data_IF_412373050226
#
_entry.id   IF_412373050226
#
_cell.length_a   1.000
_cell.length_b   1.000
_cell.length_c   1.000
_cell.angle_alpha   90.00
_cell.angle_beta   90.00
_cell.angle_gamma   90.00
#
_symmetry.space_group_name_H-M   'P 1'
#
loop_
_entity.id
_entity.type
_entity.pdbx_description
1 polymer ?
#
# COMPACT_ATOMS: atom_id res chain seq x y z
N UNK A 1 4.32 -10.34 12.67
CA UNK A 1 4.70 -9.61 11.45
C UNK A 1 4.14 -8.19 11.65
N UNK A 2 5.36 -7.90 10.82
CA UNK A 2 5.41 -6.08 10.66
C UNK A 2 3.95 -5.34 9.63
N UNK A 3 3.97 -4.24 10.46
CA UNK A 3 3.11 -3.53 9.48
C UNK A 3 3.36 -3.64 7.82
N UNK A 4 4.29 -3.03 7.86
CA UNK A 4 5.02 -2.64 5.90
C UNK A 4 3.84 -4.38 5.37
N UNK A 5 4.77 -5.57 5.84
CA UNK A 5 4.73 -6.87 5.03
C UNK A 5 2.72 -6.84 5.15
N UNK A 6 2.10 -6.33 6.30
CA UNK A 6 1.14 -6.93 6.29
C UNK A 6 0.27 -5.92 5.30
N UNK A 7 0.12 -4.66 5.35
CA UNK A 7 0.22 -3.83 4.14
C UNK A 7 0.00 -4.31 2.60
N UNK A 8 1.59 -4.55 2.47
CA UNK A 8 1.84 -5.35 0.96
C UNK A 8 1.07 -6.41 0.34
N UNK A 9 0.78 -6.90 1.99
CA UNK A 9 0.24 -8.18 1.65
C UNK A 9 -1.09 -7.72 1.26
N UNK A 10 -2.22 -6.63 2.00
CA UNK A 10 -3.45 -6.17 2.02
C UNK A 10 -3.33 -5.52 0.27
N UNK A 11 -2.67 -5.06 -0.13
CA UNK A 11 -2.49 -4.08 -0.95
C UNK A 11 -2.84 -5.25 -2.47
N UNK A 12 -1.22 -6.06 -2.43
CA UNK A 12 -1.42 -7.57 -3.80
C UNK A 12 -2.85 -7.82 -3.53
N UNK A 13 -3.46 -8.26 -2.49
CA UNK A 13 -4.90 -9.56 -2.29
C UNK A 13 -5.75 -8.12 -2.96
N UNK A 14 -5.51 -6.75 -2.94
CA UNK A 14 -7.06 -6.06 -3.22
C UNK A 14 -6.72 -5.66 -4.91
N UNK A 15 -5.78 -5.98 -5.57
CA UNK A 15 -5.23 -5.52 -6.61
C UNK A 15 -5.58 -6.76 -7.40
N UNK A 16 -5.59 -8.06 -7.02
CA UNK A 16 -5.77 -9.51 -7.31
C UNK A 16 -7.31 -9.58 -7.44
N UNK A 17 -8.20 -9.52 -6.75
CA UNK A 17 -9.68 -9.33 -6.13
C UNK A 17 -10.12 -8.33 -8.20
N UNK A 18 -9.57 -7.06 -8.07
CA UNK A 18 -9.91 -6.00 -8.63
C UNK A 18 -9.41 -6.40 -10.28
N UNK A 19 -8.34 -7.02 -10.56
CA UNK A 19 -7.96 -7.05 -11.69
C UNK A 19 -7.71 -8.35 -12.18
N UNK A 20 -7.74 -9.64 -11.38
CA UNK A 20 -6.93 -11.06 -11.39
C UNK A 20 -5.44 -11.27 -11.59
N UNK A 21 -4.77 -9.89 -11.33
CA UNK A 21 -3.13 -10.00 -11.34
C UNK A 21 -2.91 -10.20 -9.87
N UNK A 22 -2.40 -11.11 -9.90
CA UNK A 22 -1.37 -11.47 -8.11
C UNK A 22 -0.09 -11.13 -8.10
N UNK A 23 0.25 -9.77 -7.72
CA UNK A 23 2.01 -9.53 -7.46
C UNK A 23 2.68 -9.77 -6.32
N UNK A 24 1.83 -10.61 -5.33
CA UNK A 24 2.38 -10.75 -3.93
C UNK A 24 3.55 -12.04 -4.74
N UNK A 25 3.77 -12.86 -5.00
CA UNK A 25 4.68 -13.91 -5.37
C UNK A 25 6.50 -12.72 -5.62
N UNK A 26 6.19 -11.35 -6.26
CA UNK A 26 7.04 -10.61 -5.90
C UNK A 26 7.84 -10.03 -5.05
N UNK A 27 6.73 -9.96 -4.06
CA UNK A 27 7.12 -9.67 -2.72
C UNK A 27 7.48 -10.97 -1.59
N UNK A 28 6.95 -11.62 -1.59
CA UNK A 28 6.89 -13.49 -0.56
C UNK A 28 8.46 -13.82 -0.44
N UNK A 29 8.39 -14.40 0.73
CA UNK A 29 9.60 -14.63 0.75
C UNK A 29 10.69 -14.06 2.22
N UNK A 30 9.21 -13.42 2.11
CA UNK A 30 10.16 -12.16 3.94
C UNK A 30 9.60 -12.52 4.81
N UNK A 31 10.03 -12.59 5.96
CA UNK A 31 9.13 -12.35 7.00
C UNK A 31 9.94 -11.51 8.54
N UNK A 32 10.46 -11.01 8.02
CA UNK A 32 10.85 -9.45 8.70
C UNK A 32 10.54 -8.58 8.06
N UNK A 33 10.68 -7.32 9.01
CA UNK A 33 10.52 -5.95 8.36
C UNK A 33 11.80 -5.88 7.80
N UNK A 34 12.80 -6.06 7.89
CA UNK A 34 14.29 -6.35 7.17
C UNK A 34 14.07 -6.74 6.20
N UNK A 35 13.51 -7.84 5.90
CA UNK A 35 13.27 -8.67 4.61
C UNK A 35 12.66 -8.14 3.55
N UNK A 36 11.19 -7.53 4.12
CA UNK A 36 10.31 -6.30 3.51
C UNK A 36 10.79 -5.55 2.52
N UNK A 37 11.77 -4.60 4.09
CA UNK A 37 12.63 -3.23 3.02
C UNK A 37 13.49 -3.93 1.95
N UNK A 38 14.45 -5.14 2.05
CA UNK A 38 15.44 -5.30 1.18
C UNK A 38 14.37 -5.60 -0.09
N UNK A 39 13.40 -6.26 -0.26
CA UNK A 39 12.74 -6.70 -1.06
C UNK A 39 11.88 -5.42 -2.31
N UNK A 40 11.66 -4.11 -0.88
CA UNK A 40 10.79 -2.97 -1.80
C UNK A 40 11.71 -2.70 -2.46
N UNK A 41 13.64 -2.38 -2.47
CA UNK A 41 14.30 -2.02 -2.60
C UNK A 41 14.86 -2.19 -3.51
N UNK A 42 14.60 -4.01 -4.02
CA UNK A 42 15.10 -3.96 -5.13
C UNK A 42 14.62 -3.75 -6.26
N UNK A 43 13.20 -3.70 -6.31
CA UNK A 43 12.59 -2.54 -6.82
C UNK A 43 12.44 -1.57 -7.13
N UNK A 44 12.46 -0.75 -6.17
CA UNK A 44 12.53 0.86 -6.78
C UNK A 44 13.09 1.54 -4.96
N UNK A 45 13.21 2.97 -5.23
CA UNK A 45 13.47 3.32 -3.83
C UNK A 45 13.22 3.46 -2.72
N UNK A 46 11.67 3.56 -2.62
CA UNK A 46 10.86 3.44 -2.03
C UNK A 46 9.49 2.62 -2.00
N UNK A 47 8.48 2.52 -1.17
CA UNK A 47 7.46 1.46 -0.99
C UNK A 47 6.62 2.70 -2.29
N UNK A 48 6.60 3.45 -2.21
CA UNK A 48 5.52 4.43 -2.99
C UNK A 48 5.86 4.17 -4.76
N UNK A 49 7.37 4.66 -5.14
CA UNK A 49 8.34 4.30 -6.28
C UNK A 49 7.62 2.65 -6.99
N UNK A 50 7.78 1.63 -5.42
CA UNK A 50 7.97 0.74 -5.75
C UNK A 50 6.68 -0.23 -6.33
N UNK A 51 5.19 0.56 -6.07
CA UNK A 51 4.19 0.52 -6.13
C UNK A 51 3.77 0.75 -7.73
N UNK A 52 3.99 1.99 -8.04
CA UNK A 52 4.59 2.74 -9.43
C UNK A 52 4.81 2.31 -10.49
N UNK A 53 5.97 1.44 -10.05
CA UNK A 53 7.02 0.32 -11.07
C UNK A 53 6.04 -0.71 -11.32
N UNK A 54 5.15 -1.74 -10.01
CA UNK A 54 4.76 -2.79 -9.71
C UNK A 54 3.29 -2.13 -11.18
N UNK A 55 2.55 -1.81 -10.73
CA UNK A 55 1.44 -1.17 -11.21
C UNK A 55 1.74 -0.63 -12.38
N UNK A 56 2.84 -0.13 -13.31
CA UNK A 56 3.18 0.63 -14.41
C UNK A 56 2.31 1.85 -14.38
N UNK A 57 1.79 2.80 -13.21
CA UNK A 57 1.00 3.69 -13.48
C UNK A 57 1.21 4.40 -12.18
N UNK A 58 1.57 5.97 -13.03
CA UNK A 58 1.46 7.25 -12.11
C UNK A 58 0.49 7.10 -10.69
N UNK A 59 1.49 7.71 -9.39
CA UNK A 59 0.70 8.28 -8.77
C UNK A 59 -0.88 9.13 -9.17
N UNK A 60 -1.75 9.82 -8.23
CA UNK A 60 -2.92 10.36 -8.19
C UNK A 60 -3.06 10.90 -7.06
N UNK A 61 -3.54 11.87 -6.96
CA UNK A 61 -4.17 12.95 -5.70
C UNK A 61 -5.04 12.03 -4.91
N UNK A 62 -4.95 12.08 -3.43
CA UNK A 62 -5.86 11.41 -2.68
C UNK A 62 -6.94 11.67 -2.77
N UNK A 63 -7.38 12.54 -3.01
CA UNK A 63 -9.00 12.69 -3.14
C UNK A 63 -9.46 12.01 -4.77
N UNK A 64 -8.34 11.59 -5.60
CA UNK A 64 -8.96 11.15 -6.76
C UNK A 64 -8.95 9.62 -6.30
N UNK A 65 -8.98 9.03 -5.57
CA UNK A 65 -9.21 7.60 -4.80
C UNK A 65 -10.34 7.72 -5.03
N UNK A 66 -10.67 5.65 -5.91
CA UNK A 66 -12.17 5.44 -5.50
C UNK A 66 -11.92 4.16 -4.77
N UNK A 67 -13.13 3.69 -4.19
CA UNK A 67 -13.54 2.67 -3.34
C UNK A 67 -12.29 1.69 -4.54
N UNK A 68 -11.73 0.93 -3.51
CA UNK A 68 -10.67 -0.32 -4.03
C UNK A 68 -9.68 0.16 -4.59
N UNK A 69 -9.39 1.33 -4.28
CA UNK A 69 -7.55 2.25 -5.05
C UNK A 69 -6.60 2.20 -3.62
N UNK A 70 -5.31 2.26 -3.52
CA UNK A 70 -4.50 2.03 -3.33
C UNK A 70 -3.65 3.60 -3.10
N UNK A 71 -3.70 3.59 -1.60
CA UNK A 71 -3.21 4.91 -0.93
C UNK A 71 -1.58 4.80 -0.53
N UNK A 72 -0.67 5.36 -0.30
CA UNK A 72 0.17 5.66 0.59
C UNK A 72 0.06 6.16 1.78
N UNK A 73 -0.03 6.26 3.23
CA UNK A 73 -0.23 6.65 4.37
C UNK A 73 1.56 7.07 4.83
N UNK A 74 2.14 7.89 5.14
CA UNK A 74 3.55 8.27 5.92
C UNK A 74 2.80 8.52 7.20
N UNK A 75 3.22 7.66 8.28
CA UNK A 75 3.26 8.07 9.88
C UNK A 75 4.32 9.20 10.32
N UNK A 76 4.21 9.45 11.68
CA UNK A 76 4.80 10.61 12.31
C UNK A 76 6.08 10.22 11.85
N UNK A 77 6.38 8.62 12.90
CA UNK A 77 8.00 8.42 12.23
C UNK A 77 8.38 8.53 10.60
N UNK A 78 7.62 8.76 9.69
CA UNK A 78 8.24 9.10 8.59
C UNK A 78 8.21 7.62 7.92
N UNK A 79 7.45 6.64 8.68
CA UNK A 79 7.13 5.18 8.04
C UNK A 79 6.02 5.36 6.84
N UNK A 80 6.74 4.22 5.97
CA UNK A 80 5.14 4.72 4.69
C UNK A 80 4.40 2.83 4.72
N UNK A 81 3.11 3.39 4.95
CA UNK A 81 2.54 2.09 4.58
C UNK A 81 1.46 2.15 3.34
N UNK A 82 0.96 0.99 3.52
CA UNK A 82 -0.26 0.98 1.89
C UNK A 82 -1.80 0.76 2.71
N UNK A 83 -2.41 1.34 2.27
CA UNK A 83 -3.84 1.04 2.43
C UNK A 83 -4.82 1.13 1.51
N UNK A 84 -6.29 0.63 1.78
CA UNK A 84 -7.08 0.76 0.53
C UNK A 84 -8.24 1.78 0.73
N UNK A 85 -8.64 2.17 -0.19
CA UNK A 85 -9.93 3.23 -0.19
C UNK A 85 -11.26 1.90 -0.13
N UNK A 86 -11.94 2.63 0.75
CA UNK A 86 -13.37 2.07 1.28
C UNK A 86 -14.19 3.24 1.70
N UNK A 87 -13.79 4.01 0.26
CA UNK A 87 -14.80 5.10 -0.35
C UNK A 87 -14.28 6.93 0.96
N UNK A 88 -15.18 6.91 1.49
CA UNK A 88 -14.75 7.98 2.45
C UNK A 88 -13.86 7.78 3.47
N UNK A 89 -12.82 6.57 3.27
CA UNK A 89 -12.26 6.03 4.90
C UNK A 89 -11.06 5.23 4.27
N UNK A 90 -10.26 4.59 4.54
CA UNK A 90 -9.00 4.07 4.27
C UNK A 90 -8.55 2.84 4.64
N UNK A 91 -8.30 1.73 4.84
CA UNK A 91 -8.41 0.68 5.53
C UNK A 91 -7.06 0.26 5.53
N UNK A 92 -6.48 0.40 6.91
CA UNK A 92 -4.83 -0.19 6.91
C UNK A 92 -4.75 -1.07 8.16
N UNK A 93 -3.36 -1.89 7.62
CA UNK A 93 -3.52 -3.09 8.72
C UNK A 93 -2.18 -2.16 9.85
N UNK A 94 -2.36 -2.94 11.11
CA UNK A 94 -1.42 -2.42 11.64
C UNK A 94 -1.17 -3.72 12.61
N UNK A 95 -0.16 -3.60 13.77
CA UNK A 95 0.02 -4.75 14.40
C UNK A 95 -1.17 -5.05 15.76
N UNK A 96 -1.71 -4.38 15.93
CA UNK A 96 -2.77 -4.08 16.56
C UNK A 96 -3.75 -4.50 16.29
N UNK A 97 -3.93 -5.26 14.49
CA UNK A 97 -5.41 -5.47 13.98
C UNK A 97 -5.45 -4.31 12.70
N UNK A 98 -6.71 -4.05 12.38
CA UNK A 98 -7.48 -2.45 11.41
C UNK A 98 -7.38 -1.65 12.07
N UNK A 99 -6.99 -0.88 10.60
CA UNK A 99 -7.06 0.63 11.20
C UNK A 99 -8.16 1.39 10.10
N UNK A 100 -8.82 2.72 10.94
CA UNK A 100 -9.59 2.70 9.50
C UNK A 100 -9.03 4.69 9.82
N UNK A 101 -8.99 5.45 8.72
CA UNK A 101 -8.78 6.87 8.90
C UNK A 101 -9.68 7.08 7.85
N UNK A 102 -9.82 8.64 8.02
CA UNK A 102 -10.85 9.82 6.98
C UNK A 102 -9.62 9.62 5.73
N UNK A 103 -10.30 9.50 4.64
CA UNK A 103 -9.42 9.66 3.30
C UNK A 103 -9.14 11.70 3.68
N UNK A 104 -9.69 12.32 4.24
CA UNK A 104 -8.70 13.75 4.53
C UNK A 104 -7.67 13.74 5.79
N UNK A 105 -7.35 12.47 5.97
CA UNK A 105 -6.01 12.24 7.10
C UNK A 105 -4.66 13.08 6.16
N UNK A 106 -4.31 14.10 7.21
CA UNK A 106 -2.95 14.45 6.64
C UNK A 106 -1.96 13.51 5.91
N UNK A 107 -1.58 12.85 6.94
CA UNK A 107 -0.36 11.41 6.45
C UNK A 107 -1.23 10.58 4.74
N UNK A 108 -2.13 10.94 4.36
CA UNK A 108 -1.89 10.67 3.24
C UNK A 108 -1.19 11.26 1.93
N UNK A 109 -0.57 10.59 1.04
CA UNK A 109 0.50 11.62 0.79
C UNK A 109 0.25 11.40 -0.66
N UNK A 110 -0.54 9.90 -1.40
CA UNK A 110 -0.87 9.68 -3.09
C UNK A 110 -2.26 8.42 -3.20
N UNK A 111 -2.53 8.42 -4.22
CA UNK A 111 -3.33 7.10 -4.89
C UNK A 111 -2.71 6.45 -5.71
N UNK A 112 -2.85 5.18 -5.83
CA UNK A 112 -2.97 4.74 -7.20
C UNK A 112 -4.44 4.03 -7.46
N UNK A 113 -4.75 4.57 -8.92
CA UNK A 113 -5.87 3.89 -9.37
C UNK A 113 -5.77 2.50 -10.21
N UNK A 114 -6.88 1.62 -9.19
CA UNK A 114 -6.87 0.03 -9.55
C UNK A 114 -8.13 -0.32 -10.53
N UNK A 115 -8.00 -1.10 -11.73
CA UNK A 115 -8.78 -1.26 -12.33
C UNK A 115 -9.39 -0.33 -13.48
#
# INVERSE_FOLDING_TARGET
>A
MLGEADCLRLACEDVAALTGVDFWPRFAGYTTRRGALVTIARIAPSLGDAVTVTLEAPPVGVFMARRGDLLLFRDDTGENHLGVCCGSTVALTAPQGWLQMSLAHPGLVCAWGIG
#
